data_IF_386294628105
#
_entry.id   IF_386294628105
#
_cell.length_a   1.000
_cell.length_b   1.000
_cell.length_c   1.000
_cell.angle_alpha   90.00
_cell.angle_beta   90.00
_cell.angle_gamma   90.00
#
_symmetry.space_group_name_H-M   'P 1'
#
loop_
_entity.id
_entity.type
_entity.pdbx_description
1 polymer ?
#
# COMPACT_ATOMS: atom_id res chain seq x y z
N UNK A 1 14.70 -4.80 18.10
CA UNK A 1 12.82 -4.99 17.49
C UNK A 1 12.18 -3.94 16.85
N UNK A 2 11.98 -2.93 17.61
CA UNK A 2 11.19 -1.47 16.56
C UNK A 2 11.64 -1.33 15.79
N UNK A 3 13.36 -1.16 15.40
CA UNK A 3 13.30 -0.94 14.04
C UNK A 3 13.07 -1.98 12.64
N UNK A 4 13.18 -3.13 13.19
CA UNK A 4 12.55 -4.25 12.26
C UNK A 4 11.64 -3.90 11.76
N UNK A 5 10.72 -3.94 12.61
CA UNK A 5 8.93 -3.74 12.62
C UNK A 5 8.71 -2.24 11.77
N UNK A 6 9.69 -1.20 11.79
CA UNK A 6 9.79 0.45 10.69
C UNK A 6 10.39 -0.45 9.71
N UNK A 7 10.81 -1.44 9.27
CA UNK A 7 11.20 -2.02 7.47
C UNK A 7 10.03 -3.00 7.33
N UNK A 8 8.85 -3.08 7.71
CA UNK A 8 7.70 -4.12 7.52
C UNK A 8 6.59 -3.74 7.54
N UNK A 9 6.37 -2.14 7.90
CA UNK A 9 5.06 -1.28 8.15
C UNK A 9 5.54 -0.51 6.76
N UNK A 10 3.92 -0.86 5.94
CA UNK A 10 3.79 -0.04 4.59
C UNK A 10 3.44 1.61 4.97
N UNK A 11 2.99 1.85 6.58
CA UNK A 11 2.53 2.85 6.57
C UNK A 11 3.69 4.27 7.13
N UNK A 12 4.08 5.31 6.20
CA UNK A 12 5.41 5.98 6.48
C UNK A 12 5.80 6.74 7.62
N UNK A 13 4.01 7.22 8.01
CA UNK A 13 4.05 8.02 9.45
C UNK A 13 4.59 6.73 10.49
N UNK A 14 4.28 5.43 10.63
CA UNK A 14 4.45 4.39 11.53
C UNK A 14 5.46 3.98 11.78
N UNK A 15 6.24 4.04 10.41
CA UNK A 15 7.87 3.64 9.75
C UNK A 15 8.63 4.77 10.56
N UNK A 16 8.24 5.74 10.32
CA UNK A 16 8.63 6.96 10.80
C UNK A 16 8.77 6.99 12.71
N UNK A 17 8.06 6.43 13.27
CA UNK A 17 7.85 6.56 14.93
C UNK A 17 8.77 5.37 15.39
N UNK A 18 8.76 4.51 14.40
CA UNK A 18 9.05 3.60 14.61
C UNK A 18 10.75 3.41 14.62
N UNK A 19 11.22 3.68 13.73
CA UNK A 19 12.72 4.25 13.58
C UNK A 19 13.03 4.84 15.00
N UNK A 20 12.51 6.29 14.85
CA UNK A 20 12.68 7.64 16.01
C UNK A 20 12.61 6.68 16.93
N UNK A 21 12.17 5.80 17.82
CA UNK A 21 11.84 4.90 18.86
C UNK A 21 12.97 4.26 18.93
N UNK A 22 13.22 3.52 18.13
CA UNK A 22 14.47 2.07 17.98
C UNK A 22 15.82 3.44 17.92
N UNK A 23 15.90 4.38 17.48
CA UNK A 23 17.02 5.33 17.39
C UNK A 23 17.57 5.47 18.92
N UNK A 24 16.22 6.30 19.73
CA UNK A 24 16.46 6.42 21.09
C UNK A 24 16.88 5.25 21.81
N UNK A 25 15.93 4.46 21.61
CA UNK A 25 16.82 2.93 22.60
C UNK A 25 18.33 2.85 22.04
N UNK A 26 18.89 2.82 20.84
CA UNK A 26 19.82 2.54 20.72
C UNK A 26 21.07 3.62 21.12
N UNK A 27 20.73 4.91 20.74
CA UNK A 27 21.14 5.93 21.50
C UNK A 27 21.48 5.70 23.00
N UNK A 28 20.58 5.37 23.55
CA UNK A 28 20.53 5.35 25.26
C UNK A 28 21.51 4.12 25.73
N UNK A 29 21.72 3.16 24.93
CA UNK A 29 22.61 2.06 24.86
C UNK A 29 24.37 2.48 24.61
N UNK A 30 24.22 3.05 23.78
CA UNK A 30 25.81 3.46 23.26
C UNK A 30 26.05 4.15 24.72
N UNK A 31 25.30 5.56 24.72
CA UNK A 31 25.57 6.15 25.94
C UNK A 31 25.82 5.43 27.25
N UNK A 32 25.01 4.44 27.44
CA UNK A 32 25.28 3.66 28.85
C UNK A 32 26.44 3.19 28.57
N UNK A 33 26.85 2.30 27.59
CA UNK A 33 28.04 1.79 27.65
C UNK A 33 28.59 1.67 25.96
N UNK A 34 29.47 3.04 25.79
CA UNK A 34 30.17 3.22 24.26
C UNK A 34 30.79 2.13 23.72
N UNK A 35 30.99 1.02 24.65
CA UNK A 35 31.79 -0.09 23.95
C UNK A 35 31.40 -1.62 23.60
N UNK A 36 29.63 -0.62 23.82
CA UNK A 36 28.92 -2.22 23.40
C UNK A 36 28.42 -2.43 21.50
N UNK A 37 29.36 -3.09 21.11
CA UNK A 37 29.82 -3.66 19.79
C UNK A 37 28.15 -3.86 19.01
N UNK A 38 27.24 -5.10 20.02
CA UNK A 38 25.73 -4.71 19.97
C UNK A 38 25.02 -3.96 19.19
N UNK A 39 25.20 -2.60 20.30
CA UNK A 39 24.20 -1.71 20.00
C UNK A 39 24.76 -0.69 19.14
N UNK A 40 26.15 -0.48 18.95
CA UNK A 40 26.42 0.03 17.28
C UNK A 40 26.58 -0.64 16.46
N UNK A 41 26.37 -1.91 16.43
CA UNK A 41 26.28 -2.69 15.02
C UNK A 41 24.47 -2.70 15.21
N UNK A 42 23.85 -2.45 15.79
CA UNK A 42 22.31 -2.50 15.41
C UNK A 42 21.75 -1.25 14.98
N UNK A 43 22.87 -0.11 15.48
CA UNK A 43 22.52 1.57 15.63
C UNK A 43 23.08 1.99 13.96
N UNK A 44 24.12 1.08 13.61
CA UNK A 44 24.64 0.82 12.40
C UNK A 44 23.76 0.26 11.24
N UNK A 45 23.07 -0.45 11.19
CA UNK A 45 22.15 -1.15 10.27
C UNK A 45 20.97 -0.65 10.14
N UNK A 46 20.24 -0.01 11.35
CA UNK A 46 19.06 0.99 10.80
C UNK A 46 19.52 2.13 10.23
N UNK A 47 20.82 2.75 10.53
CA UNK A 47 21.19 4.29 9.96
C UNK A 47 21.64 3.87 8.77
N UNK A 48 21.93 2.83 8.67
CA UNK A 48 22.06 2.31 6.72
C UNK A 48 21.01 2.28 6.06
N UNK A 49 19.77 1.55 6.60
CA UNK A 49 18.56 1.40 6.41
C UNK A 49 17.35 2.16 6.01
N UNK A 50 17.62 3.13 6.90
CA UNK A 50 16.45 4.46 6.72
C UNK A 50 16.62 5.58 5.80
N UNK A 51 16.06 6.00 5.08
CA UNK A 51 15.86 7.55 4.42
C UNK A 51 17.24 8.53 5.01
N UNK A 52 17.73 8.84 3.80
CA UNK A 52 18.83 9.58 3.83
C UNK A 52 18.49 10.98 4.70
N UNK A 53 17.29 11.60 4.52
CA UNK A 53 16.72 12.69 4.94
C UNK A 53 16.98 12.87 6.69
N UNK A 54 16.72 11.56 7.16
CA UNK A 54 16.73 11.71 9.08
C UNK A 54 18.37 11.40 9.38
N UNK A 55 19.49 11.81 8.49
CA UNK A 55 20.77 12.59 8.54
C UNK A 55 21.12 11.80 9.60
N UNK A 56 21.22 9.79 9.49
CA UNK A 56 21.96 9.07 10.46
C UNK A 56 23.14 8.12 9.83
N UNK A 57 23.34 8.75 8.66
CA UNK A 57 23.96 7.24 7.93
C UNK A 57 25.54 7.71 8.16
N UNK A 58 26.19 9.04 8.71
CA UNK A 58 27.31 9.44 9.38
C UNK A 58 27.62 8.45 10.45
N UNK A 59 26.68 8.64 11.29
CA UNK A 59 26.68 7.62 12.40
C UNK A 59 26.99 6.43 12.64
N UNK A 60 26.03 6.04 11.52
CA UNK A 60 25.79 4.70 11.20
C UNK A 60 27.15 4.02 11.24
N UNK A 61 27.91 4.71 9.90
CA UNK A 61 29.01 4.24 9.46
C UNK A 61 30.11 4.14 10.77
N UNK A 62 30.46 5.14 11.22
CA UNK A 62 31.09 5.45 12.70
C UNK A 62 30.84 4.14 13.33
N UNK A 63 29.77 3.78 13.66
CA UNK A 63 29.71 2.69 14.52
C UNK A 63 29.92 1.16 13.99
N UNK A 64 29.49 1.14 12.50
CA UNK A 64 30.11 0.20 12.25
C UNK A 64 31.43 0.09 11.81
N UNK A 65 32.40 1.37 11.83
CA UNK A 65 33.63 1.05 11.73
C UNK A 65 33.72 0.88 12.79
N UNK A 66 33.71 1.31 13.84
CA UNK A 66 34.04 0.71 15.56
C UNK A 66 33.51 -0.32 15.80
N UNK A 67 32.63 -1.49 15.15
CA UNK A 67 32.85 -3.02 15.37
C UNK A 67 34.09 -3.70 14.78
N UNK A 68 34.15 -3.21 12.99
CA UNK A 68 34.97 -3.90 12.27
C UNK A 68 36.48 -3.98 13.13
N UNK A 69 36.78 -2.21 13.61
CA UNK A 69 37.76 -2.25 14.45
C UNK A 69 38.53 -2.79 15.44
N UNK A 70 37.24 -2.97 16.29
CA UNK A 70 37.34 -3.66 17.40
C UNK A 70 37.54 -5.39 17.33
N UNK A 71 37.07 -5.75 16.31
CA UNK A 71 37.39 -7.08 15.65
C UNK A 71 38.95 -7.43 15.46
N UNK A 72 38.98 -5.94 14.16
CA UNK A 72 40.28 -5.98 13.81
C UNK A 72 41.79 -6.09 14.98
N UNK A 73 41.35 -5.63 16.04
CA UNK A 73 42.35 -4.98 17.21
C UNK A 73 42.70 -6.66 18.13
N UNK A 74 41.07 -7.04 18.74
CA UNK A 74 40.69 -8.46 19.39
C UNK A 74 39.87 -9.23 18.36
N UNK A 75 40.35 -10.33 17.47
CA UNK A 75 39.75 -10.89 16.93
C UNK A 75 39.19 -12.25 17.69
N UNK A 76 39.83 -12.77 19.02
CA UNK A 76 39.31 -13.83 19.96
C UNK A 76 38.58 -13.29 20.54
N UNK A 77 38.25 -11.82 21.03
CA UNK A 77 37.27 -11.27 22.18
C UNK A 77 36.04 -10.52 21.27
N UNK A 78 35.99 -10.37 19.90
CA UNK A 78 35.02 -9.94 19.30
C UNK A 78 34.38 -11.34 18.39
N UNK A 79 33.05 -11.34 18.35
CA UNK A 79 32.24 -12.31 17.32
C UNK A 79 32.92 -12.19 15.66
N UNK A 80 33.23 -13.29 15.41
CA UNK A 80 33.77 -13.44 13.88
C UNK A 80 32.47 -12.92 12.75
N UNK A 81 30.87 -13.44 13.17
CA UNK A 81 29.56 -13.40 12.55
C UNK A 81 28.96 -11.80 12.82
N UNK A 82 29.55 -11.01 13.64
CA UNK A 82 29.17 -10.02 14.12
C UNK A 82 29.99 -9.14 13.28
N UNK A 83 31.38 -9.40 13.24
CA UNK A 83 32.73 -8.66 12.26
C UNK A 83 31.94 -8.36 10.94
N UNK A 84 31.27 -9.68 10.58
CA UNK A 84 30.99 -9.69 8.95
C UNK A 84 29.67 -8.89 8.91
N UNK A 85 28.81 -8.85 9.11
CA UNK A 85 27.37 -8.27 9.61
C UNK A 85 28.02 -6.72 9.49
N UNK A 86 29.02 -6.06 9.91
CA UNK A 86 29.50 -5.03 9.81
C UNK A 86 30.00 -4.44 8.59
N UNK A 87 30.95 -5.55 8.33
CA UNK A 87 31.95 -5.34 6.74
C UNK A 87 30.84 -4.93 5.50
N UNK A 88 29.66 -6.03 5.89
CA UNK A 88 28.66 -5.89 5.12
C UNK A 88 27.58 -4.67 4.53
N UNK A 89 27.34 -4.16 5.92
CA UNK A 89 26.77 -3.00 6.62
C UNK A 89 27.52 -1.73 5.89
N UNK A 90 28.79 -1.43 5.89
CA UNK A 90 29.93 -0.57 6.12
C UNK A 90 29.92 -0.41 4.39
N UNK A 91 30.09 -1.68 3.74
CA UNK A 91 30.11 -1.66 2.10
C UNK A 91 28.90 -0.99 1.54
N UNK A 92 27.63 -1.33 2.27
CA UNK A 92 26.04 -0.69 1.52
C UNK A 92 26.57 1.14 2.39
N UNK A 93 27.00 1.51 3.58
CA UNK A 93 27.02 3.07 3.90
C UNK A 93 27.75 3.47 2.91
N UNK A 94 29.13 3.19 2.79
CA UNK A 94 30.29 3.47 2.02
C UNK A 94 29.40 4.19 0.13
N UNK A 95 28.59 2.97 -0.31
CA UNK A 95 27.96 2.92 -1.27
C UNK A 95 27.37 4.09 -1.41
N UNK A 96 26.18 4.21 -0.53
CA UNK A 96 25.68 5.89 -0.06
C UNK A 96 25.98 7.01 0.08
N UNK A 97 27.42 6.75 0.36
CA UNK A 97 28.20 8.07 0.40
C UNK A 97 28.71 8.41 -0.65
N UNK A 98 29.13 7.84 -2.11
CA UNK A 98 29.55 7.81 -3.05
C UNK A 98 31.03 7.20 -2.74
N UNK A 99 31.42 6.62 -1.97
CA UNK A 99 32.70 6.20 -0.98
C UNK A 99 33.20 4.70 -1.77
N UNK A 100 33.53 4.54 -2.97
CA UNK A 100 33.43 3.09 -3.63
C UNK A 100 34.37 2.65 -3.26
N UNK A 101 36.02 3.17 -3.14
CA UNK A 101 37.26 2.70 -3.08
C UNK A 101 36.97 1.84 -1.33
N UNK A 102 36.07 2.55 -0.30
CA UNK A 102 36.01 2.58 0.87
C UNK A 102 34.96 1.02 1.10
N UNK A 103 33.60 1.41 0.24
CA UNK A 103 32.43 0.21 -0.14
C UNK A 103 33.59 -1.60 -1.14
N UNK A 104 34.43 -1.24 -1.84
CA UNK A 104 34.95 -2.23 -2.50
C UNK A 104 35.88 -2.94 -1.30
N UNK A 105 36.67 -2.21 -0.28
CA UNK A 105 37.50 -2.76 1.10
C UNK A 105 36.63 -3.33 1.96
N UNK A 106 35.76 -3.08 2.07
CA UNK A 106 35.05 -3.59 3.35
C UNK A 106 34.28 -4.88 2.44
N UNK A 107 33.59 -4.78 1.16
CA UNK A 107 32.95 -6.43 0.63
C UNK A 107 34.04 -7.02 0.51
N UNK A 108 35.62 -6.76 0.45
CA UNK A 108 37.11 -7.78 0.32
C UNK A 108 37.19 -8.41 1.51
N UNK A 109 36.74 -7.54 2.60
CA UNK A 109 36.99 -7.73 4.17
C UNK A 109 35.55 -8.89 4.82
N UNK A 110 34.81 -8.65 4.14
CA UNK A 110 33.68 -9.59 4.19
C UNK A 110 33.62 -11.15 3.55
N UNK A 111 34.73 -11.00 2.53
CA UNK A 111 34.55 -11.96 1.47
C UNK A 111 35.88 -12.81 2.52
N UNK A 112 36.62 -12.47 2.90
CA UNK A 112 38.18 -13.04 3.17
C UNK A 112 38.18 -13.67 4.52
N UNK A 113 36.94 -12.99 5.61
CA UNK A 113 36.11 -13.68 6.33
C UNK A 113 35.39 -14.97 6.32
N UNK A 114 34.66 -14.85 4.93
CA UNK A 114 33.34 -15.75 5.00
C UNK A 114 34.61 -17.31 4.53
N UNK A 115 35.68 -17.03 3.70
CA UNK A 115 36.46 -18.12 3.16
C UNK A 115 37.43 -18.46 4.04
N UNK A 116 37.55 -17.93 5.54
CA UNK A 116 38.76 -18.82 6.45
C UNK A 116 37.76 -19.52 7.78
N UNK A 117 36.69 -20.47 6.86
CA UNK A 117 36.23 -21.39 8.00
C UNK A 117 36.84 -22.91 7.95
N UNK A 118 37.45 -23.16 8.88
CA UNK A 118 38.51 -24.17 8.93
C UNK A 118 37.48 -25.70 9.20
N UNK A 119 37.71 -26.73 7.94
CA UNK A 119 37.20 -27.65 8.23
C UNK A 119 36.56 -28.43 7.33
N UNK A 120 37.21 -29.31 6.03
CA UNK A 120 36.60 -30.29 4.79
C UNK A 120 37.23 -29.91 3.31
N UNK A 121 37.88 -30.40 3.59
CA UNK A 121 38.37 -31.00 1.99
C UNK A 121 37.07 -32.44 2.24
N UNK A 122 36.80 -32.25 1.06
CA UNK A 122 35.61 -32.94 0.23
C UNK A 122 36.31 -33.14 -1.30
N UNK A 123 36.93 -34.79 -1.59
CA UNK A 123 37.08 -35.28 -2.87
C UNK A 123 36.59 -34.24 -4.09
N UNK A 124 37.09 -33.88 -4.76
CA UNK A 124 36.07 -33.25 -6.07
C UNK A 124 35.20 -34.21 -6.88
N UNK A 125 33.71 -34.06 -6.82
CA UNK A 125 32.41 -34.87 -6.81
C UNK A 125 31.75 -33.68 -7.16
N UNK A 126 31.18 -33.53 -8.16
CA UNK A 126 30.14 -32.50 -8.50
C UNK A 126 29.92 -31.14 -7.28
N UNK A 127 30.62 -30.02 -7.59
CA UNK A 127 29.98 -28.80 -6.55
C UNK A 127 28.99 -28.38 -6.46
N UNK A 128 28.47 -28.55 -5.65
CA UNK A 128 26.87 -28.57 -5.28
C UNK A 128 26.62 -27.11 -5.75
N UNK A 129 25.84 -26.74 -6.35
CA UNK A 129 25.65 -25.32 -6.75
C UNK A 129 24.96 -24.59 -5.74
N UNK A 130 25.30 -23.50 -5.70
CA UNK A 130 24.89 -22.30 -4.63
C UNK A 130 23.26 -22.56 -4.82
N UNK A 131 22.19 -22.90 -3.85
CA UNK A 131 21.08 -22.64 -4.17
C UNK A 131 20.42 -21.75 -5.16
N UNK A 132 19.58 -21.74 -5.72
CA UNK A 132 19.19 -20.84 -6.91
C UNK A 132 18.41 -19.99 -6.07
N UNK A 133 18.02 -19.72 -5.04
CA UNK A 133 17.03 -18.69 -4.08
C UNK A 133 18.24 -17.51 -3.27
N UNK A 134 19.69 -17.69 -3.26
CA UNK A 134 20.48 -17.31 -3.20
C UNK A 134 21.35 -16.25 -3.43
N UNK A 135 21.50 -16.77 -5.08
CA UNK A 135 21.84 -16.18 -6.23
C UNK A 135 21.10 -14.56 -6.68
N UNK A 136 22.49 -13.57 -6.73
CA UNK A 136 22.02 -12.42 -7.57
C UNK A 136 21.66 -12.34 -8.78
N UNK A 137 20.85 -11.96 -9.02
CA UNK A 137 20.13 -11.19 -10.44
C UNK A 137 21.53 -12.03 -11.53
N UNK A 138 22.58 -11.22 -11.62
CA UNK A 138 23.77 -11.22 -12.62
C UNK A 138 24.15 -13.14 -12.39
N UNK A 139 24.35 -13.84 -11.44
CA UNK A 139 24.32 -14.78 -11.32
C UNK A 139 23.34 -15.69 -12.23
N UNK A 140 21.90 -15.61 -11.92
CA UNK A 140 20.80 -16.01 -12.25
C UNK A 140 21.23 -16.11 -14.11
N UNK A 141 20.94 -14.92 -14.34
CA UNK A 141 21.38 -14.96 -16.45
C UNK A 141 22.55 -15.56 -16.34
N UNK A 142 24.04 -15.42 -15.39
CA UNK A 142 24.86 -16.38 -16.20
C UNK A 142 24.22 -18.21 -16.46
N UNK A 143 23.82 -18.49 -15.39
CA UNK A 143 23.11 -19.83 -15.72
C UNK A 143 22.30 -20.10 -16.55
N UNK A 144 21.48 -19.03 -16.72
CA UNK A 144 20.63 -18.98 -18.10
C UNK A 144 21.34 -19.07 -19.48
N UNK A 145 22.21 -18.41 -19.59
CA UNK A 145 22.99 -18.06 -20.40
C UNK A 145 23.52 -19.56 -20.96
N UNK A 146 24.30 -20.90 -19.69
CA UNK A 146 24.55 -21.77 -20.15
C UNK A 146 23.39 -22.97 -20.36
N UNK A 147 22.38 -22.51 -19.45
CA UNK A 147 21.19 -23.62 -20.26
C UNK A 147 19.68 -23.07 -20.36
N UNK A 148 19.22 -22.08 -21.74
CA UNK A 148 18.55 -21.35 -21.65
C UNK A 148 16.84 -21.10 -21.70
N UNK A 149 16.82 -23.03 -21.29
CA UNK A 149 15.47 -23.40 -20.87
C UNK A 149 15.38 -23.84 -19.70
N UNK A 150 15.80 -23.96 -18.96
CA UNK A 150 16.56 -23.92 -17.69
C UNK A 150 15.23 -23.64 -16.43
N UNK A 151 14.13 -24.00 -16.72
CA UNK A 151 12.40 -23.06 -15.90
C UNK A 151 13.49 -23.17 -14.25
N UNK A 152 13.63 -23.62 -13.76
CA UNK A 152 13.93 -23.56 -12.39
C UNK A 152 14.49 -22.19 -12.16
N UNK A 153 16.00 -22.06 -12.94
CA UNK A 153 17.15 -20.64 -13.06
C UNK A 153 16.11 -19.66 -13.52
N UNK A 154 15.13 -19.97 -14.75
CA UNK A 154 14.44 -18.80 -14.98
C UNK A 154 13.09 -18.10 -13.95
N UNK A 155 12.52 -19.45 -13.51
CA UNK A 155 11.74 -19.10 -11.85
C UNK A 155 12.45 -18.17 -11.09
N UNK A 156 13.36 -18.51 -10.91
CA UNK A 156 14.52 -17.58 -9.60
C UNK A 156 14.94 -16.60 -9.93
N UNK A 157 14.82 -16.45 -11.06
CA UNK A 157 15.38 -15.03 -11.85
C UNK A 157 13.93 -14.24 -11.85
N UNK A 158 13.23 -15.15 -12.23
CA UNK A 158 12.11 -14.33 -12.12
C UNK A 158 11.67 -13.43 -10.95
N UNK A 159 11.76 -14.91 -9.53
CA UNK A 159 11.64 -14.35 -8.08
C UNK A 159 12.67 -13.09 -7.67
N UNK A 160 13.73 -12.94 -8.34
CA UNK A 160 14.71 -12.06 -8.08
C UNK A 160 14.82 -10.65 -8.80
N UNK A 161 13.79 -10.72 -9.89
CA UNK A 161 13.75 -9.72 -10.14
C UNK A 161 12.17 -8.67 -9.64
N UNK A 162 11.31 -10.03 -9.13
CA UNK A 162 10.04 -9.88 -7.86
C UNK A 162 10.84 -8.64 -7.11
N UNK A 163 12.03 -9.14 -5.86
CA UNK A 163 12.33 -8.98 -4.97
C UNK A 163 12.91 -7.12 -5.63
N UNK A 164 13.52 -6.99 -6.68
CA UNK A 164 14.11 -5.98 -7.45
C UNK A 164 12.85 -5.15 -7.82
N UNK A 165 11.60 -5.22 -7.95
CA UNK A 165 10.31 -4.48 -8.10
C UNK A 165 10.31 -4.44 -9.92
N UNK A 166 11.00 -4.96 -10.47
CA UNK A 166 11.32 -5.10 -11.73
C UNK A 166 10.42 -6.70 -12.30
N UNK A 167 8.79 -6.03 -12.50
CA UNK A 167 7.69 -6.56 -12.35
C UNK A 167 7.11 -7.09 -13.96
N UNK A 168 8.10 -6.15 -14.77
CA UNK A 168 8.00 -6.20 -16.37
C UNK A 168 9.12 -7.56 -16.78
N UNK A 169 10.55 -7.22 -16.34
CA UNK A 169 10.89 -8.51 -16.37
C UNK A 169 10.86 -9.60 -15.78
N UNK A 170 10.17 -9.78 -14.86
CA UNK A 170 9.66 -10.72 -14.07
C UNK A 170 8.54 -11.51 -14.36
N UNK A 171 7.44 -10.52 -15.21
CA UNK A 171 6.25 -11.58 -15.45
C UNK A 171 7.11 -11.69 -17.23
N UNK A 172 7.63 -11.25 -17.87
CA UNK A 172 8.32 -12.13 -19.06
C UNK A 172 8.95 -13.38 -18.62
N UNK A 173 10.14 -13.78 -18.14
CA UNK A 173 10.50 -14.67 -17.61
C UNK A 173 9.51 -15.50 -17.25
N UNK A 174 9.11 -15.51 -16.38
CA UNK A 174 8.14 -16.39 -15.73
C UNK A 174 6.74 -17.22 -16.86
N UNK A 175 6.83 -16.08 -17.76
CA UNK A 175 5.80 -16.41 -18.85
C UNK A 175 6.47 -17.60 -19.55
N UNK A 176 7.53 -17.42 -19.98
CA UNK A 176 8.33 -18.15 -20.86
C UNK A 176 9.21 -19.67 -19.83
N UNK A 177 9.25 -19.55 -18.34
CA UNK A 177 8.94 -20.41 -17.96
C UNK A 177 8.17 -21.56 -17.69
N UNK A 178 6.73 -21.30 -17.76
CA UNK A 178 5.43 -21.99 -17.77
C UNK A 178 5.35 -22.43 -19.32
N UNK A 179 5.82 -21.46 -20.33
CA UNK A 179 5.35 -22.18 -21.85
C UNK A 179 6.32 -23.51 -21.77
N UNK A 180 7.45 -23.33 -21.35
CA UNK A 180 8.27 -24.75 -21.37
C UNK A 180 8.19 -25.54 -20.76
N UNK A 181 7.93 -25.52 -19.34
CA UNK A 181 6.80 -26.65 -18.16
C UNK A 181 5.70 -25.53 -17.61
N UNK A 182 4.61 -26.12 -18.44
CA UNK A 182 3.18 -26.12 -17.92
C UNK A 182 2.75 -26.52 -16.37
N UNK A 183 3.75 -27.90 -16.02
CA UNK A 183 3.81 -28.32 -14.80
C UNK A 183 4.10 -27.90 -13.60
N UNK A 184 5.34 -26.91 -13.93
CA UNK A 184 6.29 -26.18 -12.84
C UNK A 184 5.50 -25.56 -11.71
N UNK A 185 4.83 -25.83 -11.02
CA UNK A 185 4.16 -24.99 -9.96
C UNK A 185 4.60 -23.52 -9.17
N UNK A 186 6.14 -23.64 -9.14
CA UNK A 186 6.80 -22.48 -8.26
C UNK A 186 7.03 -21.46 -9.55
N UNK A 187 6.97 -21.62 -10.93
CA UNK A 187 6.85 -20.49 -11.87
C UNK A 187 5.58 -19.59 -11.53
N UNK A 188 4.13 -20.13 -11.64
CA UNK A 188 2.37 -20.11 -11.73
C UNK A 188 3.10 -18.97 -10.29
N UNK A 189 3.04 -19.62 -9.06
CA UNK A 189 3.39 -19.00 -7.82
C UNK A 189 3.74 -17.80 -7.90
N UNK A 190 5.23 -17.73 -8.69
CA UNK A 190 5.64 -15.85 -8.67
C UNK A 190 5.15 -15.59 -9.74
N UNK A 191 4.61 -16.01 -10.68
CA UNK A 191 3.53 -15.18 -11.65
C UNK A 191 2.68 -14.45 -10.90
N UNK A 192 1.92 -15.26 -10.45
CA UNK A 192 0.70 -14.60 -9.50
C UNK A 192 1.34 -13.39 -8.28
N UNK A 193 2.37 -13.59 -8.05
CA UNK A 193 2.93 -12.68 -6.83
C UNK A 193 3.15 -11.51 -7.72
N UNK A 194 4.05 -11.66 -8.90
CA UNK A 194 4.38 -10.44 -9.60
C UNK A 194 3.39 -9.71 -10.44
N UNK A 195 2.19 -10.17 -10.75
CA UNK A 195 0.81 -9.47 -11.58
C UNK A 195 0.16 -9.44 -10.44
N UNK A 196 -0.18 -9.58 -9.10
CA UNK A 196 -0.47 -8.77 -7.32
C UNK A 196 0.20 -7.86 -7.48
N UNK A 197 1.52 -7.60 -7.30
CA UNK A 197 2.07 -6.32 -6.53
C UNK A 197 2.16 -5.63 -7.54
N UNK A 198 2.59 -5.78 -9.40
CA UNK A 198 2.46 -4.51 -10.52
C UNK A 198 0.79 -3.90 -10.48
N UNK A 199 -0.25 -4.66 -10.26
CA UNK A 199 -1.33 -4.31 -10.04
C UNK A 199 -1.60 -3.15 -9.06
N UNK A 200 -0.58 -3.39 -7.68
CA UNK A 200 -0.94 -2.26 -6.56
C UNK A 200 -0.41 -0.67 -7.15
N UNK A 201 -1.00 -0.08 -7.18
CA UNK A 201 -1.41 1.54 -8.04
C UNK A 201 -1.41 1.81 -8.79
N UNK A 202 -2.18 0.52 -9.81
CA UNK A 202 -2.05 0.90 -11.30
C UNK A 202 -3.54 0.81 -11.61
N UNK A 203 -4.18 0.29 -10.32
CA UNK A 203 -6.13 0.28 -10.81
C UNK A 203 -6.60 1.75 -11.03
N UNK A 204 -6.16 2.86 -10.69
CA UNK A 204 -7.05 3.58 -10.70
C UNK A 204 -6.01 5.13 -11.38
N UNK A 205 -5.43 5.08 -12.00
CA UNK A 205 -4.23 5.77 -12.73
C UNK A 205 -4.81 6.54 -13.70
N UNK A 206 -4.20 7.77 -14.43
CA UNK A 206 -5.16 8.34 -15.24
C UNK A 206 -5.03 7.56 -17.03
N UNK A 207 -4.13 5.99 -17.04
CA UNK A 207 -4.63 5.23 -17.93
C UNK A 207 -6.15 3.87 -17.72
N UNK A 208 -6.45 4.72 -17.09
CA UNK A 208 -8.06 4.08 -16.87
C UNK A 208 -8.71 4.45 -17.92
N UNK A 209 -8.90 5.41 -18.33
CA UNK A 209 -9.57 6.58 -19.30
C UNK A 209 -9.81 5.59 -20.85
N UNK A 210 -7.93 4.95 -20.92
CA UNK A 210 -7.84 4.37 -22.39
C UNK A 210 -8.46 3.10 -22.22
N UNK A 211 -8.57 2.10 -21.05
CA UNK A 211 -8.84 0.80 -20.64
C UNK A 211 -9.77 0.67 -19.38
N UNK A 212 -10.80 0.79 -19.44
CA UNK A 212 -11.83 0.76 -18.32
C UNK A 212 -11.98 -0.79 -17.48
N UNK A 213 -11.43 -1.48 -18.24
CA UNK A 213 -11.81 -3.26 -18.15
C UNK A 213 -10.13 -3.88 -17.82
N UNK A 214 -9.38 -3.03 -18.09
CA UNK A 214 -7.55 -3.58 -17.52
C UNK A 214 -7.96 -4.12 -16.11
N UNK A 215 -8.17 -4.13 -15.30
CA UNK A 215 -8.22 -4.20 -13.73
C UNK A 215 -9.09 -5.35 -13.54
N UNK A 216 -9.74 -5.44 -13.98
CA UNK A 216 -11.04 -6.28 -14.25
C UNK A 216 -10.21 -7.79 -14.70
N UNK A 217 -9.25 -7.13 -15.88
CA UNK A 217 -8.99 -8.51 -16.95
C UNK A 217 -7.63 -9.15 -15.51
N UNK A 218 -6.99 -8.03 -15.64
CA UNK A 218 -6.06 -8.53 -14.83
C UNK A 218 -6.45 -9.36 -13.16
N UNK A 219 -7.47 -9.14 -12.91
CA UNK A 219 -7.56 -9.65 -11.55
C UNK A 219 -8.19 -11.07 -11.53
N UNK A 220 -8.85 -11.76 -13.13
CA UNK A 220 -9.43 -13.17 -13.53
C UNK A 220 -7.90 -13.36 -13.95
N UNK A 221 -7.18 -13.22 -14.19
CA UNK A 221 -5.94 -13.60 -14.64
C UNK A 221 -5.07 -14.12 -13.98
N UNK A 222 -4.98 -13.33 -12.59
CA UNK A 222 -3.97 -13.65 -11.52
C UNK A 222 -4.90 -14.65 -10.68
N UNK A 223 -6.24 -14.69 -10.33
CA UNK A 223 -6.58 -16.12 -9.88
C UNK A 223 -6.89 -16.99 -10.91
N UNK A 224 -6.54 -16.81 -12.23
CA UNK A 224 -6.61 -18.14 -12.62
C UNK A 224 -5.29 -18.77 -12.82
N UNK A 225 -4.24 -18.03 -13.02
CA UNK A 225 -2.25 -18.36 -12.60
C UNK A 225 -2.81 -18.81 -10.63
N UNK A 226 -3.05 -17.96 -10.09
CA UNK A 226 -2.65 -18.55 -8.34
C UNK A 226 -4.19 -20.47 -8.21
N UNK A 227 -5.31 -20.06 -8.97
CA UNK A 227 -5.87 -21.23 -9.32
C UNK A 227 -4.70 -22.90 -10.03
N UNK A 228 -4.19 -22.75 -10.74
CA UNK A 228 -3.38 -23.19 -11.54
C UNK A 228 -2.22 -23.92 -10.51
N UNK A 229 -1.41 -22.71 -9.42
CA UNK A 229 -0.37 -22.82 -8.65
C UNK A 229 -1.03 -23.81 -7.43
N UNK A 230 -1.60 -23.96 -7.15
CA UNK A 230 -2.46 -24.83 -5.87
C UNK A 230 -3.00 -26.00 -6.54
N UNK A 231 -3.25 -25.88 -7.89
CA UNK A 231 -3.83 -27.37 -8.33
C UNK A 231 -2.54 -28.18 -8.73
N UNK A 232 -1.32 -27.46 -8.74
CA UNK A 232 0.22 -28.27 -9.02
C UNK A 232 0.31 -28.59 -7.83
N UNK A 233 0.89 -27.76 -6.61
CA UNK A 233 1.35 -27.85 -5.48
C UNK A 233 0.01 -27.45 -4.43
N UNK A 234 -0.53 -28.78 -4.10
CA UNK A 234 -1.72 -28.30 -2.95
C UNK A 234 -1.23 -28.06 -1.84
N UNK A 235 -0.27 -28.81 -1.24
CA UNK A 235 0.81 -28.73 0.09
C UNK A 235 1.45 -27.32 -0.01
N UNK A 236 1.85 -26.32 -0.82
CA UNK A 236 2.30 -25.26 -1.14
C UNK A 236 1.26 -23.98 -0.08
N UNK A 237 1.91 -24.00 1.49
CA UNK A 237 0.66 -22.94 1.93
C UNK A 237 1.21 -21.52 1.92
N UNK A 238 2.38 -21.30 1.10
CA UNK A 238 2.48 -20.09 0.27
C UNK A 238 1.78 -19.44 -0.69
N UNK A 239 1.14 -20.86 -1.51
CA UNK A 239 0.41 -20.47 -2.93
C UNK A 239 -0.87 -20.10 -2.29
N UNK A 240 -0.82 -21.43 -1.63
CA UNK A 240 -2.86 -21.10 -1.17
C UNK A 240 -2.83 -19.94 0.29
N UNK A 241 -2.19 -19.37 0.82
CA UNK A 241 -1.89 -17.80 1.41
C UNK A 241 -1.85 -16.73 0.42
N UNK A 242 -1.16 -17.08 -0.68
CA UNK A 242 -1.42 -15.72 -1.82
C UNK A 242 -2.53 -15.75 -2.65
N UNK A 243 -3.49 -17.19 -2.98
CA UNK A 243 -4.49 -17.60 -3.22
C UNK A 243 -5.59 -16.47 -2.58
N UNK A 244 -5.52 -17.40 -1.44
CA UNK A 244 -6.24 -16.71 -0.04
C UNK A 244 -6.48 -15.12 -0.15
N UNK A 245 -5.43 -14.51 0.60
CA UNK A 245 -5.70 -13.42 -0.09
C UNK A 245 -5.94 -11.98 -1.49
N UNK A 246 -5.33 -12.76 -2.25
CA UNK A 246 -6.34 -12.36 -3.35
C UNK A 246 -7.66 -12.60 -3.40
N UNK A 247 -8.35 -13.87 -3.32
CA UNK A 247 -9.19 -14.26 -3.15
C UNK A 247 -10.39 -12.90 -2.22
N UNK A 248 -9.89 -12.59 -0.87
CA UNK A 248 -10.56 -11.51 -0.10
C UNK A 248 -10.33 -10.34 -0.55
N UNK A 249 -9.20 -9.67 -1.35
CA UNK A 249 -9.01 -8.54 -1.56
C UNK A 249 -9.46 -8.36 -2.92
N UNK A 250 -9.69 -9.04 -3.80
CA UNK A 250 -10.26 -8.72 -5.29
C UNK A 250 -11.38 -8.28 -5.06
N UNK A 251 -11.72 -7.66 -6.50
CA UNK A 251 -13.55 -6.81 -6.37
C UNK A 251 -13.94 -8.00 -6.47
N UNK A 252 -15.41 -8.15 -5.91
CA UNK A 252 -16.91 -8.88 -5.51
C UNK A 252 -16.97 -9.67 -6.74
N UNK A 253 -16.83 -9.09 -7.87
CA UNK A 253 -17.06 -9.75 -9.36
C UNK A 253 -16.50 -10.89 -9.77
N UNK A 254 -15.12 -10.96 -9.01
CA UNK A 254 -14.52 -12.45 -9.17
C UNK A 254 -14.83 -13.47 -8.48
N UNK A 255 -15.46 -13.03 -7.35
CA UNK A 255 -16.54 -14.26 -6.87
C UNK A 255 -15.74 -15.24 -6.27
N UNK A 256 -14.39 -14.51 -5.32
CA UNK A 256 -13.42 -15.42 -4.59
C UNK A 256 -13.45 -15.43 -3.21
N UNK A 257 -14.18 -14.76 -2.44
CA UNK A 257 -14.40 -14.61 -1.20
C UNK A 257 -14.55 -15.83 -0.22
N UNK A 258 -15.36 -16.75 -0.45
CA UNK A 258 -15.54 -17.90 -0.14
C UNK A 258 -14.01 -18.54 0.13
N UNK A 259 -13.52 -18.97 -1.45
CA UNK A 259 -12.23 -19.47 -1.43
C UNK A 259 -11.05 -19.44 -0.70
N UNK A 260 -11.55 -18.02 -0.92
CA UNK A 260 -10.34 -16.84 -0.41
C UNK A 260 -10.16 -17.25 1.60
N UNK A 261 -11.31 -17.08 1.79
CA UNK A 261 -11.74 -17.52 3.28
C UNK A 261 -10.79 -19.00 3.67
N UNK A 262 -11.63 -19.77 2.99
CA UNK A 262 -11.64 -21.33 2.94
C UNK A 262 -9.51 -21.53 2.86
N UNK A 263 -8.96 -21.23 1.94
CA UNK A 263 -7.75 -21.08 1.78
C UNK A 263 -6.65 -20.91 3.10
N UNK A 264 -7.18 -19.41 3.59
CA UNK A 264 -6.77 -19.03 4.64
C UNK A 264 -7.15 -19.59 5.75
N UNK A 265 -7.93 -20.31 5.85
CA UNK A 265 -8.33 -20.81 7.04
C UNK A 265 -7.29 -22.12 7.38
N UNK A 266 -7.00 -22.72 6.08
CA UNK A 266 -6.23 -24.03 5.83
C UNK A 266 -4.56 -23.63 6.36
N UNK A 267 -4.29 -22.56 5.76
CA UNK A 267 -3.24 -21.86 6.17
C UNK A 267 -2.78 -22.07 7.77
N UNK A 268 -4.39 -21.12 8.46
CA UNK A 268 -3.93 -20.95 9.74
C UNK A 268 -4.31 -21.97 10.27
N UNK A 269 -4.64 -23.17 10.10
CA UNK A 269 -5.17 -24.40 10.87
C UNK A 269 -3.63 -25.49 10.95
N UNK A 270 -2.92 -25.13 9.41
CA UNK A 270 -1.68 -25.93 9.41
C UNK A 270 -0.80 -25.43 10.56
N UNK A 271 0.45 -26.37 10.06
CA UNK A 271 1.59 -26.65 10.72
C UNK A 271 3.11 -25.21 9.84
N UNK A 272 2.47 -24.47 9.53
CA UNK A 272 3.04 -22.79 9.39
C UNK A 272 3.55 -22.52 9.88
N UNK A 273 4.75 -21.23 9.20
CA UNK A 273 5.07 -20.79 10.26
C UNK A 273 4.10 -19.35 11.21
N UNK A 274 4.43 -18.97 12.20
CA UNK A 274 3.59 -18.02 12.64
C UNK A 274 3.53 -17.14 12.66
N UNK A 275 4.51 -16.41 11.78
CA UNK A 275 4.22 -15.25 11.01
C UNK A 275 3.55 -15.41 9.64
N UNK A 276 3.51 -16.34 9.10
CA UNK A 276 2.42 -16.55 8.09
C UNK A 276 1.22 -16.86 8.06
N UNK A 277 0.98 -17.99 9.56
CA UNK A 277 -0.32 -17.78 10.51
C UNK A 277 -0.88 -16.74 10.71
N UNK A 278 0.07 -15.59 11.72
CA UNK A 278 -0.53 -14.37 11.76
C UNK A 278 -0.93 -13.38 10.82
N UNK A 279 -0.67 -13.58 9.76
CA UNK A 279 -0.92 -13.18 8.27
C UNK A 279 -2.20 -13.43 7.62
N UNK A 280 -2.10 -14.36 8.04
CA UNK A 280 -3.67 -16.06 7.24
C UNK A 280 -4.82 -14.65 8.36
N UNK A 281 -4.62 -15.11 9.98
CA UNK A 281 -5.22 -14.51 10.90
C UNK A 281 -5.71 -13.08 10.62
N UNK A 282 -5.17 -12.23 10.41
CA UNK A 282 -5.31 -10.82 10.06
C UNK A 282 -6.05 -11.00 8.64
N UNK A 283 -6.20 -11.61 7.75
CA UNK A 283 -6.68 -11.79 6.30
C UNK A 283 -8.15 -12.01 6.39
N UNK A 284 -7.70 -13.39 7.14
CA UNK A 284 -9.26 -14.31 7.78
C UNK A 284 -10.15 -12.99 8.35
N UNK A 285 -9.86 -12.31 9.41
CA UNK A 285 -10.54 -11.25 9.61
C UNK A 285 -11.16 -9.78 8.73
N UNK A 286 -10.32 -9.75 7.85
CA UNK A 286 -10.55 -8.99 6.66
C UNK A 286 -12.34 -9.31 5.52
N UNK A 287 -11.56 -11.11 5.23
CA UNK A 287 -12.58 -11.55 4.95
C UNK A 287 -14.16 -12.05 5.39
N UNK A 288 -13.73 -12.21 6.81
CA UNK A 288 -15.00 -12.42 7.50
C UNK A 288 -16.01 -10.81 7.97
N UNK A 289 -15.27 -9.78 8.30
CA UNK A 289 -16.08 -8.85 7.94
C UNK A 289 -16.67 -8.64 6.79
N UNK A 290 -15.76 -8.83 5.24
CA UNK A 290 -16.38 -8.34 3.84
C UNK A 290 -18.00 -9.71 3.87
N UNK A 291 -17.24 -11.12 4.46
CA UNK A 291 -18.83 -11.91 4.69
C UNK A 291 -19.73 -11.75 5.33
N UNK A 292 -19.80 -10.50 6.53
CA UNK A 292 -20.63 -9.90 7.54
C UNK A 292 -21.46 -8.85 6.77
N UNK A 293 -20.64 -7.81 5.61
CA UNK A 293 -21.20 -7.10 4.72
C UNK A 293 -22.13 -7.85 3.69
N UNK A 294 -21.62 -8.63 3.61
CA UNK A 294 -22.79 -8.97 2.19
C UNK A 294 -23.84 -9.78 2.60
N UNK A 295 -24.19 -9.79 4.07
CA UNK A 295 -25.27 -10.11 4.59
C UNK A 295 -26.19 -8.76 4.83
N UNK A 296 -25.36 -7.73 5.62
CA UNK A 296 -25.66 -6.53 5.32
C UNK A 296 -26.49 -6.08 4.17
N UNK A 297 -25.73 -6.34 2.90
CA UNK A 297 -25.93 -5.70 1.93
C UNK A 297 -27.63 -6.42 1.05
N UNK A 298 -27.64 -7.75 1.74
CA UNK A 298 -28.82 -8.63 1.17
C UNK A 298 -30.03 -8.27 1.70
N UNK A 299 -29.72 -7.88 3.22
CA UNK A 299 -31.02 -7.09 4.06
C UNK A 299 -31.27 -5.86 3.43
N UNK A 300 -30.60 -5.03 2.72
CA UNK A 300 -30.98 -3.59 2.86
C UNK A 300 -31.55 -3.54 1.24
N UNK A 301 -30.91 -4.61 0.19
CA UNK A 301 -31.24 -4.73 -1.10
C UNK A 301 -32.94 -5.37 -1.11
N UNK A 302 -32.79 -6.68 -0.58
CA UNK A 302 -34.34 -7.60 -0.38
C UNK A 302 -35.32 -6.70 1.02
N UNK A 303 -34.75 -6.77 2.03
CA UNK A 303 -35.86 -5.92 3.33
C UNK A 303 -35.78 -4.65 3.41
N UNK A 304 -35.36 -3.49 2.59
CA UNK A 304 -35.09 -2.67 2.85
C UNK A 304 -36.01 -1.59 3.35
N UNK A 305 -37.25 -2.07 3.18
CA UNK A 305 -38.93 -1.36 3.62
C UNK A 305 -38.83 -1.90 5.03
N UNK A 306 -38.06 -2.44 5.54
CA UNK A 306 -38.08 -3.39 7.04
C UNK A 306 -37.37 -2.56 8.02
N UNK A 307 -37.73 -2.32 9.17
CA UNK A 307 -37.41 -1.53 10.54
C UNK A 307 -35.92 -2.72 10.78
N UNK A 308 -35.59 -2.96 10.49
CA UNK A 308 -34.35 -4.13 10.49
C UNK A 308 -33.14 -3.12 9.56
N UNK A 309 -33.53 -2.72 8.11
CA UNK A 309 -32.53 -1.72 7.16
C UNK A 309 -32.08 -0.86 7.90
N UNK A 310 -32.52 -0.12 8.83
CA UNK A 310 -32.63 0.70 9.70
C UNK A 310 -31.17 0.59 10.76
N UNK A 311 -31.49 -0.33 11.02
CA UNK A 311 -30.63 -1.55 12.26
C UNK A 311 -29.21 -1.60 11.40
N UNK A 312 -29.26 -1.96 9.81
CA UNK A 312 -27.95 -2.33 9.44
C UNK A 312 -27.36 -0.87 9.09
N UNK A 313 -28.03 0.08 8.36
CA UNK A 313 -27.46 1.65 8.14
C UNK A 313 -26.88 1.70 9.30
N UNK A 314 -27.25 1.92 10.86
CA UNK A 314 -26.60 2.88 12.09
C UNK A 314 -25.63 2.01 12.36
N UNK A 315 -25.53 0.19 12.26
CA UNK A 315 -24.26 -0.40 12.31
C UNK A 315 -23.12 -0.29 11.41
N UNK A 316 -23.73 0.31 10.30
CA UNK A 316 -22.38 0.99 8.98
C UNK A 316 -21.97 2.56 10.06
N UNK A 317 -22.74 2.86 10.09
CA UNK A 317 -22.20 4.52 10.83
C UNK A 317 -20.58 4.56 11.05
N UNK A 318 -19.99 5.21 10.62
CA UNK A 318 -18.91 5.97 11.40
C UNK A 318 -18.96 6.82 12.52
N UNK A 319 -18.39 6.84 13.44
CA UNK A 319 -18.67 8.08 14.78
C UNK A 319 -18.06 9.37 13.95
N UNK A 320 -18.70 10.37 14.04
CA UNK A 320 -18.57 12.01 13.86
C UNK A 320 -17.78 12.56 14.68
N UNK A 321 -16.29 12.98 14.20
CA UNK A 321 -15.24 13.24 15.22
C UNK A 321 -16.14 15.55 14.76
N UNK A 322 -14.63 16.59 15.16
CA UNK A 322 -15.12 17.63 15.00
C UNK A 322 -14.06 18.19 14.39
N UNK A 323 -14.44 19.00 13.21
CA UNK A 323 -13.03 19.25 12.46
C UNK A 323 -12.37 20.82 13.26
N UNK A 324 -11.11 20.51 13.52
CA UNK A 324 -10.09 21.46 13.78
C UNK A 324 -10.00 22.73 12.34
N UNK A 325 -10.48 23.62 13.00
CA UNK A 325 -10.39 24.69 11.54
C UNK A 325 -9.31 25.58 12.43
N UNK A 326 -8.74 25.56 13.51
CA UNK A 326 -7.63 26.68 14.26
C UNK A 326 -6.73 27.31 12.96
N UNK A 327 -6.31 26.08 12.40
CA UNK A 327 -4.86 26.69 11.54
C UNK A 327 -5.17 27.02 10.07
N UNK A 328 -6.26 27.35 9.88
CA UNK A 328 -6.70 27.33 8.72
C UNK A 328 -6.83 29.17 8.30
N UNK A 329 -6.30 29.51 6.79
CA UNK A 329 -6.13 30.85 6.66
C UNK A 329 -8.08 30.92 6.47
N UNK A 330 -8.02 32.53 6.73
CA UNK A 330 -9.60 32.82 6.54
C UNK A 330 -9.56 34.33 5.49
N UNK A 331 -10.34 34.39 4.44
CA UNK A 331 -11.69 33.71 4.81
C UNK A 331 -11.43 32.73 3.67
N UNK A 332 -12.90 31.74 4.55
CA UNK A 332 -13.09 29.86 3.94
C UNK A 332 -14.62 30.03 4.12
N UNK A 333 -14.60 28.76 2.92
CA UNK A 333 -15.91 27.86 3.47
C UNK A 333 -15.13 26.33 3.66
N UNK A 334 -15.84 25.91 5.14
CA UNK A 334 -15.26 24.17 5.34
C UNK A 334 -16.77 23.82 5.30
N UNK A 335 -16.46 22.58 4.40
CA UNK A 335 -17.27 21.48 3.75
C UNK A 335 -16.83 20.72 4.32
N UNK A 336 -17.86 20.01 5.59
CA UNK A 336 -17.69 18.41 6.84
C UNK A 336 -19.06 17.77 6.12
N UNK A 337 -18.79 16.49 5.99
CA UNK A 337 -19.68 15.68 5.34
C UNK A 337 -19.27 14.32 5.90
N UNK A 338 -20.32 13.25 6.22
CA UNK A 338 -20.16 11.70 6.53
C UNK A 338 -20.52 10.97 5.58
N UNK A 339 -19.56 10.43 4.72
CA UNK A 339 -19.88 8.98 4.27
C UNK A 339 -20.07 7.88 5.22
N UNK A 340 -21.42 7.42 5.29
CA UNK A 340 -22.13 6.68 6.42
C UNK A 340 -22.22 5.30 5.61
N UNK A 341 -22.48 5.22 4.80
CA UNK A 341 -22.83 3.29 4.16
C UNK A 341 -21.30 3.19 3.59
N UNK A 342 -20.99 1.97 3.49
CA UNK A 342 -20.35 0.71 3.57
C UNK A 342 -19.94 -0.23 2.64
N UNK A 343 -20.02 0.40 1.00
CA UNK A 343 -19.79 -0.71 0.31
C UNK A 343 -18.50 -1.82 -0.39
N UNK A 344 -18.72 -2.57 -1.39
CA UNK A 344 -17.71 -3.46 -1.63
C UNK A 344 -16.37 -2.82 -2.02
N UNK A 345 -17.03 -1.68 -2.36
CA UNK A 345 -15.39 -0.41 -2.72
C UNK A 345 -16.17 0.85 -2.43
N UNK A 346 -14.74 1.51 -2.06
CA UNK A 346 -15.22 3.04 -1.65
C UNK A 346 -16.11 3.48 -2.97
N UNK A 347 -16.85 4.59 -2.26
CA UNK A 347 -18.04 5.13 -3.20
C UNK A 347 -17.46 6.15 -4.47
N UNK A 348 -17.56 6.57 -5.16
CA UNK A 348 -17.03 7.55 -5.85
C UNK A 348 -18.17 9.05 -5.59
N UNK A 349 -17.41 9.72 -5.38
CA UNK A 349 -18.00 11.23 -4.23
C UNK A 349 -17.67 12.83 -5.34
N UNK A 350 -18.43 13.65 -5.26
CA UNK A 350 -17.97 14.78 -5.95
C UNK A 350 -18.50 15.88 -5.17
N UNK A 351 -17.70 16.70 -4.69
CA UNK A 351 -17.95 17.79 -3.64
C UNK A 351 -17.78 19.25 -4.43
N UNK A 352 -18.69 19.73 -4.58
CA UNK A 352 -18.91 20.88 -5.99
C UNK A 352 -19.47 22.16 -5.65
N UNK A 353 -19.62 23.55 -5.95
CA UNK A 353 -20.47 24.52 -5.39
C UNK A 353 -20.97 25.39 -6.66
N UNK A 354 -22.34 25.89 -6.46
CA UNK A 354 -23.16 26.38 -7.53
C UNK A 354 -23.37 27.14 -7.00
N UNK A 355 -24.04 28.44 -7.76
CA UNK A 355 -24.75 29.88 -7.29
C UNK A 355 -25.99 29.43 -7.35
N UNK A 356 -26.90 31.13 -6.24
CA UNK A 356 -28.21 30.28 -5.67
C UNK A 356 -29.14 29.80 -7.23
N UNK A 357 -28.59 30.42 -8.28
CA UNK A 357 -29.53 30.33 -9.60
C UNK A 357 -29.22 28.73 -10.58
N UNK A 358 -27.80 28.29 -9.50
CA UNK A 358 -27.77 26.50 -10.15
C UNK A 358 -26.37 27.11 -11.06
N UNK A 359 -25.72 27.90 -11.26
CA UNK A 359 -24.92 27.95 -12.25
C UNK A 359 -23.36 27.41 -11.50
N UNK A 360 -22.09 26.55 -12.39
CA UNK A 360 -21.73 26.21 -11.58
C UNK A 360 -20.43 27.47 -11.47
N UNK A 361 -19.64 26.88 -10.08
CA UNK A 361 -18.54 27.61 -9.55
C UNK A 361 -17.36 27.38 -9.72
N UNK A 362 -17.35 25.66 -8.98
CA UNK A 362 -15.86 25.00 -9.17
C UNK A 362 -16.18 23.63 -8.55
N UNK A 363 -15.54 22.67 -8.61
CA UNK A 363 -15.46 21.25 -8.11
C UNK A 363 -14.51 21.96 -7.07
N UNK A 364 -14.59 20.96 -5.71
CA UNK A 364 -13.58 21.15 -4.74
C UNK A 364 -13.25 19.91 -4.22
N UNK A 365 -13.51 18.73 -4.83
CA UNK A 365 -13.29 17.52 -4.50
C UNK A 365 -13.76 16.81 -6.21
N UNK A 366 -13.11 15.75 -6.32
CA UNK A 366 -13.74 14.52 -7.39
C UNK A 366 -13.19 13.12 -6.77
N UNK A 367 -13.45 12.22 -6.77
CA UNK A 367 -12.90 10.47 -6.44
C UNK A 367 -12.19 10.10 -7.78
N UNK A 368 -11.25 9.49 -7.63
CA UNK A 368 -10.30 9.33 -8.58
C UNK A 368 -10.75 8.95 -9.82
N UNK A 369 -11.39 7.85 -9.99
CA UNK A 369 -11.73 6.66 -11.12
C UNK A 369 -12.86 7.89 -11.57
N UNK A 370 -13.58 8.64 -11.55
CA UNK A 370 -14.90 9.35 -11.82
C UNK A 370 -13.95 10.66 -12.25
N UNK A 371 -13.00 10.95 -11.94
CA UNK A 371 -12.45 12.23 -12.57
C UNK A 371 -11.36 11.94 -13.75
N UNK A 372 -10.77 10.33 -13.14
CA UNK A 372 -10.21 9.74 -14.47
C UNK A 372 -11.01 9.57 -15.53
N UNK A 373 -12.47 8.91 -15.61
CA UNK A 373 -13.01 8.54 -16.76
C UNK A 373 -13.94 9.33 -17.01
N UNK A 374 -13.88 10.65 -16.89
CA UNK A 374 -14.52 11.75 -17.07
C UNK A 374 -15.00 11.71 -18.57
N UNK A 375 -15.92 11.85 -19.21
CA UNK A 375 -16.20 11.39 -20.61
C UNK A 375 -15.89 10.80 -21.38
N UNK A 376 -15.66 9.26 -20.76
CA UNK A 376 -15.56 7.94 -21.06
C UNK A 376 -16.72 6.98 -20.95
N UNK A 377 -16.94 7.20 -19.28
CA UNK A 377 -17.78 6.55 -18.56
C UNK A 377 -18.32 7.78 -17.28
N UNK A 378 -19.51 8.09 -17.59
CA UNK A 378 -19.93 9.05 -16.23
C UNK A 378 -21.09 8.13 -15.42
N UNK A 379 -19.94 8.69 -13.93
CA UNK A 379 -20.84 7.57 -12.64
C UNK A 379 -21.64 9.09 -11.74
N UNK A 380 -21.08 10.10 -11.89
CA UNK A 380 -21.15 11.11 -11.06
C UNK A 380 -22.36 12.07 -12.36
N UNK A 381 -23.32 11.85 -12.21
CA UNK A 381 -24.51 11.94 -13.66
C UNK A 381 -24.58 13.84 -13.24
N UNK A 382 -25.09 14.09 -11.77
CA UNK A 382 -25.19 15.50 -11.54
C UNK A 382 -24.21 16.41 -11.48
N UNK A 383 -23.28 16.17 -11.41
CA UNK A 383 -22.00 16.74 -10.69
C UNK A 383 -21.62 17.22 -12.76
N UNK A 384 -21.25 15.93 -13.42
CA UNK A 384 -21.07 16.17 -14.37
C UNK A 384 -21.60 16.87 -15.93
N UNK A 385 -22.90 16.73 -15.28
CA UNK A 385 -24.17 17.77 -15.75
C UNK A 385 -23.76 19.58 -15.83
N UNK A 386 -23.60 19.49 -14.42
CA UNK A 386 -23.45 20.68 -14.19
C UNK A 386 -21.71 21.16 -14.61
N UNK A 387 -20.87 20.64 -14.06
CA UNK A 387 -19.62 20.86 -13.89
C UNK A 387 -19.39 21.01 -15.24
N UNK A 388 -19.66 19.79 -16.41
CA UNK A 388 -18.98 19.58 -17.56
C UNK A 388 -17.38 19.75 -17.71
N UNK A 389 -17.28 18.80 -16.61
CA UNK A 389 -15.29 18.32 -16.04
C UNK A 389 -14.40 19.80 -15.82
N UNK A 390 -15.09 21.41 -16.18
CA UNK A 390 -13.88 22.17 -16.31
C UNK A 390 -12.98 22.23 -15.59
N UNK A 391 -13.10 21.84 -14.54
CA UNK A 391 -11.40 21.58 -13.22
C UNK A 391 -11.18 20.33 -13.01
N UNK A 392 -12.11 19.51 -13.62
CA UNK A 392 -12.15 17.98 -12.88
C UNK A 392 -10.40 17.33 -12.57
N UNK A 393 -9.40 18.07 -13.57
CA UNK A 393 -8.02 17.21 -13.42
C UNK A 393 -7.44 17.98 -12.32
N UNK A 394 -7.15 18.96 -11.48
CA UNK A 394 -6.87 19.97 -11.08
C UNK A 394 -7.41 19.54 -9.28
N UNK A 395 -8.84 18.57 -9.49
CA UNK A 395 -9.43 18.36 -7.90
C UNK A 395 -9.19 16.95 -7.49
N UNK A 396 -8.82 16.54 -8.97
CA UNK A 396 -9.32 14.76 -8.56
C UNK A 396 -8.19 13.82 -8.02
N UNK A 397 -8.79 13.50 -7.20
CA UNK A 397 -8.10 12.37 -5.74
C UNK A 397 -8.59 11.33 -5.42
N UNK A 398 -7.74 10.80 -4.53
CA UNK A 398 -8.01 9.13 -3.90
C UNK A 398 -9.59 9.44 -3.80
N UNK A 399 -10.29 8.15 -3.72
CA UNK A 399 -11.21 7.90 -3.26
C UNK A 399 -11.47 7.61 -2.01
N UNK A 400 -12.18 8.61 -1.57
CA UNK A 400 -12.89 8.62 -0.06
C UNK A 400 -13.77 7.33 0.16
N UNK A 401 -13.72 6.89 1.48
CA UNK A 401 -14.25 5.75 1.90
C UNK A 401 -15.32 6.47 3.27
N UNK A 402 -15.85 5.58 3.79
CA UNK A 402 -16.96 5.68 5.05
C UNK A 402 -16.14 6.40 6.14
N UNK A 403 -16.53 7.64 6.60
CA UNK A 403 -15.64 8.59 8.08
C UNK A 403 -16.71 9.96 7.76
N UNK A 404 -16.04 10.61 8.14
CA UNK A 404 -16.46 11.95 8.17
C UNK A 404 -14.79 12.44 7.20
N UNK A 405 -15.65 13.79 6.62
CA UNK A 405 -14.54 13.87 5.65
C UNK A 405 -14.47 16.11 5.22
N UNK A 406 -13.69 16.38 5.46
CA UNK A 406 -13.46 17.54 5.37
C UNK A 406 -12.96 18.43 4.42
N UNK A 407 -13.25 19.36 3.63
CA UNK A 407 -12.42 19.93 2.47
C UNK A 407 -12.97 21.79 2.50
N UNK A 408 -11.83 22.34 1.86
CA UNK A 408 -11.91 23.87 2.43
C UNK A 408 -12.00 24.31 1.04
N UNK A 409 -13.21 25.19 0.56
CA UNK A 409 -13.31 26.30 -0.56
C UNK A 409 -12.61 27.45 -0.18
N UNK A 410 -11.39 28.05 -1.02
CA UNK A 410 -10.95 29.15 -0.58
C UNK A 410 -11.78 29.83 -1.47
N UNK A 411 -13.27 30.24 -1.65
CA UNK A 411 -13.80 31.30 -2.36
C UNK A 411 -13.42 31.92 -3.72
N UNK A 412 -12.66 30.69 -4.37
CA UNK A 412 -12.83 30.80 -5.95
C UNK A 412 -13.35 30.14 -6.50
N UNK A 413 -13.72 30.70 -8.11
CA UNK A 413 -14.21 29.98 -9.13
C UNK A 413 -13.18 29.05 -9.59
N UNK A 414 -13.48 28.72 -10.60
CA UNK A 414 -12.86 27.48 -11.91
C UNK A 414 -11.77 27.90 -12.42
N UNK A 415 -12.15 29.23 -12.37
CA UNK A 415 -11.07 30.37 -12.76
C UNK A 415 -9.46 30.40 -12.04
N UNK A 416 -9.94 30.57 -10.71
CA UNK A 416 -8.68 31.24 -9.66
C UNK A 416 -9.19 32.29 -9.01
N UNK A 417 -10.71 32.90 -9.65
CA UNK A 417 -11.16 34.47 -9.09
C UNK A 417 -11.69 34.07 -8.10
N UNK A 418 -11.53 35.32 -7.59
CA UNK A 418 -12.49 35.32 -5.86
C UNK A 418 -13.65 35.61 -5.89
N UNK A 419 -14.90 34.73 -5.83
CA UNK A 419 -16.21 34.75 -5.64
C UNK A 419 -16.81 36.03 -5.01
N UNK A 420 -18.22 36.41 -5.68
CA UNK A 420 -18.49 37.89 -4.77
C UNK A 420 -19.36 37.03 -3.71
N UNK A 421 -19.79 38.15 -2.59
CA UNK A 421 -20.58 38.28 -1.74
C UNK A 421 -21.43 37.61 -2.36
N UNK A 422 -22.42 36.92 -1.84
CA UNK A 422 -24.05 36.17 -1.72
C UNK A 422 -24.35 34.91 -1.55
N UNK A 423 -24.92 34.76 -1.89
CA UNK A 423 -25.59 32.86 -1.49
C UNK A 423 -24.86 31.75 -2.68
N UNK A 424 -24.81 31.18 -2.41
CA UNK A 424 -23.96 29.97 -2.89
C UNK A 424 -24.68 28.42 -2.60
N UNK A 425 -24.81 27.44 -3.48
CA UNK A 425 -25.08 26.15 -2.50
C UNK A 425 -24.19 25.05 -2.69
N UNK A 426 -23.40 24.35 -1.64
CA UNK A 426 -22.75 23.15 -1.59
C UNK A 426 -23.54 21.80 -1.76
N UNK A 427 -22.92 21.29 -2.77
CA UNK A 427 -23.37 20.26 -3.05
C UNK A 427 -22.56 18.56 -2.76
N UNK A 428 -23.10 17.64 -2.50
CA UNK A 428 -22.31 16.39 -2.52
C UNK A 428 -22.92 15.15 -3.19
N UNK A 429 -22.17 14.80 -4.43
CA UNK A 429 -22.65 13.73 -4.91
C UNK A 429 -22.01 12.59 -4.63
N UNK A 430 -22.85 11.30 -4.03
CA UNK A 430 -22.32 9.81 -3.83
C UNK A 430 -23.07 9.00 -4.42
N UNK A 431 -22.64 7.97 -5.14
CA UNK A 431 -22.57 6.87 -5.50
C UNK A 431 -21.78 5.49 -5.51
N UNK A 432 -22.37 4.53 -5.00
CA UNK A 432 -22.22 3.11 -4.76
C UNK A 432 -21.90 1.93 -5.24
N UNK A 433 -21.22 1.17 -5.81
CA UNK A 433 -20.98 0.20 -6.56
C UNK A 433 -20.39 -0.48 -6.01
N UNK A 434 -20.99 -2.34 -5.75
CA UNK A 434 -22.02 -2.78 -6.43
C UNK A 434 -23.52 -2.60 -6.12
N UNK A 435 -24.14 -1.81 -5.41
CA UNK A 435 -25.19 -1.48 -4.73
C UNK A 435 -25.81 -0.55 -5.51
N UNK A 436 -25.71 0.11 -6.48
CA UNK A 436 -26.02 1.15 -6.96
C UNK A 436 -27.23 2.32 -6.01
N UNK A 437 -26.90 2.41 -4.79
CA UNK A 437 -26.84 3.06 -4.07
C UNK A 437 -26.48 5.09 -4.32
N UNK A 438 -27.72 5.68 -4.12
CA UNK A 438 -27.29 6.57 -4.92
C UNK A 438 -27.86 7.78 -3.43
N UNK A 439 -27.00 9.40 -3.58
CA UNK A 439 -27.11 10.17 -3.09
C UNK A 439 -27.35 11.83 -3.61
N UNK A 440 -27.61 12.37 -3.42
CA UNK A 440 -27.28 13.94 -3.48
C UNK A 440 -27.78 14.66 -1.98
N UNK A 441 -26.71 15.74 -1.59
CA UNK A 441 -27.13 16.31 -0.51
C UNK A 441 -26.72 17.84 -1.06
N UNK A 442 -26.97 18.64 -0.50
CA UNK A 442 -26.84 20.07 -0.53
C UNK A 442 -27.17 21.34 0.51
N UNK A 443 -26.28 22.21 0.65
CA UNK A 443 -26.52 23.00 1.63
C UNK A 443 -26.38 24.44 1.15
N UNK A 444 -26.96 25.52 1.20
CA UNK A 444 -27.03 26.73 1.01
C UNK A 444 -26.17 27.42 2.40
N UNK A 445 -25.16 28.52 1.53
CA UNK A 445 -24.35 29.36 2.73
C UNK A 445 -24.38 30.62 1.90
N UNK A 446 -24.27 31.80 2.82
CA UNK A 446 -23.92 33.05 2.57
C UNK A 446 -22.81 33.34 2.49
N UNK A 447 -21.92 34.09 1.93
CA UNK A 447 -20.70 34.72 2.00
C UNK A 447 -20.89 36.23 2.02
N UNK A 448 -20.36 36.80 3.09
CA UNK A 448 -20.50 37.89 3.18
C UNK A 448 -19.82 38.90 4.52
N UNK A 449 -19.83 39.38 5.21
CA UNK A 449 -19.46 40.34 6.09
C UNK A 449 -19.32 39.56 7.73
N UNK A 450 -20.26 38.66 7.65
CA UNK A 450 -20.54 37.62 8.68
C UNK A 450 -20.58 36.18 8.74
N UNK A 451 -20.22 35.59 9.58
CA UNK A 451 -20.25 34.18 9.63
C UNK A 451 -21.59 33.47 9.26
N UNK A 452 -21.45 32.26 8.53
CA UNK A 452 -22.46 32.00 8.26
C UNK A 452 -22.37 30.11 8.47
N UNK A 453 -23.54 29.30 8.85
CA UNK A 453 -23.51 28.24 9.47
C UNK A 453 -24.60 27.36 9.13
N UNK A 454 -24.37 26.30 8.12
CA UNK A 454 -25.86 25.21 7.63
C UNK A 454 -25.51 23.79 8.26
N UNK A 455 -26.26 22.79 8.73
CA UNK A 455 -26.01 21.66 9.17
C UNK A 455 -27.69 21.44 8.79
N UNK A 456 -27.03 20.33 7.55
CA UNK A 456 -28.00 19.31 6.94
C UNK A 456 -28.26 17.75 7.41
N UNK A 457 -29.08 17.44 7.90
CA UNK A 457 -29.15 15.78 7.97
C UNK A 457 -30.20 15.11 7.87
N UNK A 458 -29.88 14.68 6.44
CA UNK A 458 -30.89 13.86 6.00
C UNK A 458 -30.31 12.41 4.73
N UNK A 459 -31.40 11.76 4.32
CA UNK A 459 -30.63 10.14 3.57
C UNK A 459 -30.02 9.52 4.56
N UNK A 460 -29.40 8.66 4.02
CA UNK A 460 -28.73 7.19 4.67
C UNK A 460 -27.55 7.36 4.49
N UNK A 461 -26.97 7.27 3.47
CA UNK A 461 -25.56 7.57 3.02
C UNK A 461 -24.43 8.63 3.08
N UNK A 462 -24.99 9.59 2.80
CA UNK A 462 -24.72 10.54 3.34
C UNK A 462 -25.12 11.54 4.18
N UNK A 463 -25.11 11.06 5.23
CA UNK A 463 -26.47 11.52 6.36
C UNK A 463 -26.02 13.13 7.20
N UNK A 464 -25.07 13.78 6.76
CA UNK A 464 -24.30 14.67 7.46
C UNK A 464 -23.80 15.35 6.35
N UNK A 465 -24.56 16.89 6.11
CA UNK A 465 -23.41 18.08 5.80
C UNK A 465 -23.14 19.37 6.69
N UNK A 466 -22.18 19.62 7.30
CA UNK A 466 -22.22 21.07 7.66
C UNK A 466 -21.52 21.44 6.89
N UNK A 467 -21.92 22.92 6.79
CA UNK A 467 -20.81 24.15 5.75
C UNK A 467 -21.00 25.28 6.79
N UNK A 468 -19.49 25.71 6.68
CA UNK A 468 -19.20 26.96 7.90
C UNK A 468 -18.76 27.72 7.00
N UNK A 469 -19.20 29.20 6.61
CA UNK A 469 -18.58 30.39 5.77
C UNK A 469 -17.59 31.49 7.34
N UNK A 470 -16.36 31.10 7.29
CA UNK A 470 -15.66 32.19 7.96
C UNK A 470 -15.41 33.27 7.45
N UNK A 471 -15.51 34.34 7.80
CA UNK A 471 -15.19 35.74 6.90
C UNK A 471 -13.69 35.80 7.44
N UNK A 472 -12.75 37.16 6.66
CA UNK A 472 -11.89 37.78 7.17
C UNK A 472 -12.02 38.05 8.50
N UNK A 473 -11.03 37.98 9.54
CA UNK A 473 -11.00 38.64 11.18
C UNK A 473 -10.63 40.23 10.91
#
# INVERSE_FOLDING_TARGET
YKGMLAGKTDNFLEAGVLSSESFGFLDKAVELDPNNLRARLYRGLIGVKVPEFLGRLDQAISDLEFVTKAYETSPSETSKPLAMQAYELLAEGYEKQGKHDLASQASRRYSELAEKAPGGEQPAGEAAQAPLDTLSVEDLERRLEDDPNNVAVMTALGKAYIDAGNFASAEEILRQAIAIDTTYAPAYKYLGTCLSLSMRGQVYDERIHEDTNWAARRAFEIMRILDKAVELAPDDLEARFLRGVMGINMPFFVGRLEQGISDLETVYQSDAPAELKAEAGYYLGIGYERKGMSYWHKVLSKYGDLPVARMVLEAMRPPIEKADLSSQSRPLVAIDFVIAFKDQIAPQVAVWVETEDGDYVRTVYVSGFSGHVKEVQVVLPVWARTSKFIDADAVTAASIDVGEHVYIWDLTDSNGEKVKPGKYVIKVEATFWPSNKYQLIEAPIEIGSSEDHVVVREGDFVPYLEVTYLPQE
#
